data_IF_438768539813
#
_entry.id   IF_438768539813
#
_cell.length_a   1.000
_cell.length_b   1.000
_cell.length_c   1.000
_cell.angle_alpha   90.00
_cell.angle_beta   90.00
_cell.angle_gamma   90.00
#
_symmetry.space_group_name_H-M   'P 1'
#
loop_
_entity.id
_entity.type
_entity.pdbx_description
1 polymer ?
#
# COMPACT_ATOMS: atom_id res chain seq x y z
N UNK A 1 57.27 54.15 12.78
CA UNK A 1 56.10 53.85 12.54
C UNK A 1 55.53 52.84 12.20
N UNK A 2 54.57 51.83 13.09
CA UNK A 2 54.51 51.12 12.55
C UNK A 2 53.31 50.58 11.59
N UNK A 3 52.58 49.80 10.42
CA UNK A 3 51.23 49.96 9.90
C UNK A 3 51.41 48.42 9.83
N UNK A 4 49.96 48.03 10.12
CA UNK A 4 50.03 46.60 10.55
C UNK A 4 48.73 46.19 8.97
N UNK A 5 49.35 44.59 8.14
CA UNK A 5 48.56 44.29 7.67
C UNK A 5 47.18 43.80 7.51
N UNK A 6 46.22 44.17 6.60
CA UNK A 6 44.92 43.39 6.51
C UNK A 6 45.36 42.40 5.66
N UNK A 7 44.82 40.88 6.59
CA UNK A 7 44.61 39.33 6.31
C UNK A 7 43.44 39.43 5.52
N UNK A 8 43.52 39.00 3.98
CA UNK A 8 42.53 38.86 3.02
C UNK A 8 41.81 37.72 3.14
N UNK A 9 40.46 37.68 4.44
CA UNK A 9 40.10 36.24 4.33
C UNK A 9 39.42 36.34 3.32
N UNK A 10 39.53 35.05 2.70
CA UNK A 10 38.97 34.48 1.39
C UNK A 10 37.94 33.25 1.58
N UNK A 11 36.41 33.94 1.83
CA UNK A 11 35.55 33.20 1.80
C UNK A 11 35.40 32.19 0.60
N UNK A 12 35.61 30.54 1.29
CA UNK A 12 35.30 29.97 0.53
C UNK A 12 33.64 29.13 -0.13
N UNK A 13 32.82 29.91 -0.91
CA UNK A 13 31.94 30.08 -1.24
C UNK A 13 31.59 28.21 -1.99
N UNK A 14 31.34 27.91 -1.16
CA UNK A 14 30.83 26.29 -1.33
C UNK A 14 29.41 26.64 -2.33
N UNK A 15 29.81 26.20 -3.31
CA UNK A 15 28.71 26.03 -4.67
C UNK A 15 28.28 24.48 -4.52
N UNK A 16 27.48 24.65 -3.69
CA UNK A 16 26.44 23.30 -3.77
C UNK A 16 26.36 23.11 -5.51
N UNK A 17 26.88 22.23 -6.13
CA UNK A 17 26.73 21.66 -7.20
C UNK A 17 25.11 20.49 -7.20
N UNK A 18 23.91 20.81 -8.02
CA UNK A 18 22.91 20.07 -8.34
C UNK A 18 23.39 18.58 -7.98
N UNK A 19 23.26 17.79 -7.41
CA UNK A 19 23.64 16.39 -7.51
C UNK A 19 22.61 16.08 -8.43
N UNK A 20 23.30 15.22 -9.45
CA UNK A 20 22.49 14.99 -10.72
C UNK A 20 21.57 13.35 -9.67
N UNK A 21 20.31 13.96 -9.05
CA UNK A 21 19.69 12.78 -8.77
C UNK A 21 19.06 11.88 -10.10
N UNK A 22 19.99 11.02 -10.32
CA UNK A 22 19.65 9.76 -11.23
C UNK A 22 18.61 9.09 -10.67
N UNK A 23 17.84 9.10 -9.54
CA UNK A 23 16.03 9.17 -9.44
C UNK A 23 15.18 9.49 -9.48
N UNK A 24 14.60 9.20 -10.34
CA UNK A 24 13.34 9.96 -11.28
C UNK A 24 12.41 9.29 -10.50
N UNK A 25 11.07 9.55 -9.58
CA UNK A 25 9.78 8.87 -9.17
C UNK A 25 8.89 9.01 -9.91
N UNK A 26 8.29 8.54 -10.37
CA UNK A 26 7.01 8.36 -11.01
C UNK A 26 5.97 7.91 -10.53
N UNK A 27 4.79 8.31 -10.93
CA UNK A 27 3.45 8.16 -10.28
C UNK A 27 3.05 7.99 -9.38
N UNK A 28 3.67 9.50 -8.19
CA UNK A 28 3.34 9.00 -6.48
C UNK A 28 1.72 9.17 -6.05
N UNK A 29 1.33 8.05 -5.32
CA UNK A 29 0.54 8.41 -4.73
C UNK A 29 0.37 8.11 -3.61
N UNK A 30 -0.37 8.90 -2.37
CA UNK A 30 -0.40 8.94 -0.74
C UNK A 30 -2.50 8.20 -1.06
N UNK A 31 -2.26 7.42 0.15
CA UNK A 31 -3.64 7.08 0.52
C UNK A 31 -3.66 6.31 2.01
N UNK A 32 -4.47 6.81 2.68
CA UNK A 32 -4.86 6.55 4.44
C UNK A 32 -5.22 5.02 4.55
N UNK A 33 -5.44 3.97 5.33
CA UNK A 33 -5.93 2.92 5.69
C UNK A 33 -7.32 2.79 6.08
N UNK A 34 -8.11 3.79 5.69
CA UNK A 34 -9.37 3.99 6.12
C UNK A 34 -10.06 5.78 6.04
N UNK A 35 -11.20 6.17 6.31
CA UNK A 35 -11.90 7.64 6.38
C UNK A 35 -11.31 8.04 8.00
N UNK A 36 -10.91 7.56 8.93
CA UNK A 36 -11.21 7.83 10.23
C UNK A 36 -9.25 7.01 10.50
N UNK A 37 -8.35 6.78 9.78
CA UNK A 37 -6.90 6.10 10.56
C UNK A 37 -6.19 7.08 10.12
N UNK A 38 -5.38 6.51 11.66
CA UNK A 38 -3.79 7.02 11.77
C UNK A 38 -2.70 6.64 10.93
N UNK A 39 -2.77 5.72 10.03
CA UNK A 39 -1.73 5.34 9.32
C UNK A 39 -2.39 5.68 7.46
N UNK A 40 -1.38 5.93 6.56
CA UNK A 40 -1.24 5.64 5.47
C UNK A 40 -0.24 5.53 4.86
N UNK A 41 -0.49 5.35 3.53
CA UNK A 41 0.83 4.55 2.68
C UNK A 41 1.13 5.65 1.38
N UNK A 42 2.27 6.34 1.00
CA UNK A 42 2.58 6.33 -0.59
C UNK A 42 3.53 5.09 -0.78
N UNK A 43 2.85 5.25 -2.21
CA UNK A 43 3.27 4.21 -3.68
C UNK A 43 3.93 4.96 -4.66
N UNK A 44 4.91 4.96 -5.58
CA UNK A 44 5.43 5.19 -6.10
C UNK A 44 6.07 4.06 -7.09
N UNK A 45 6.67 4.45 -8.19
CA UNK A 45 7.92 3.40 -9.04
C UNK A 45 9.08 4.65 -8.84
N UNK A 46 10.01 4.06 -8.34
CA UNK A 46 11.44 4.61 -8.05
C UNK A 46 11.86 3.79 -9.38
N UNK A 47 12.51 4.75 -10.37
CA UNK A 47 13.23 4.70 -11.48
C UNK A 47 15.02 5.15 -11.55
N UNK A 48 16.41 4.36 -11.19
CA UNK A 48 17.21 5.08 -11.15
C UNK A 48 17.88 4.38 -12.83
N UNK A 49 18.14 6.06 -13.70
CA UNK A 49 18.77 6.54 -14.44
C UNK A 49 19.71 6.34 -14.96
N UNK A 50 20.44 6.30 -13.57
CA UNK A 50 22.31 6.06 -13.26
C UNK A 50 23.08 4.91 -13.64
N UNK A 51 24.21 5.51 -14.14
CA UNK A 51 24.96 3.55 -14.08
C UNK A 51 25.21 3.07 -12.72
N UNK A 52 25.12 3.34 -11.95
CA UNK A 52 25.19 2.75 -10.65
C UNK A 52 24.08 2.59 -9.47
N UNK A 53 24.32 1.28 -9.23
CA UNK A 53 23.19 1.00 -8.21
C UNK A 53 22.91 1.74 -6.91
N UNK A 54 21.64 2.26 -6.48
CA UNK A 54 21.15 2.89 -5.30
C UNK A 54 20.63 2.33 -4.27
N UNK A 55 20.17 2.85 -3.03
CA UNK A 55 19.19 2.34 -2.32
C UNK A 55 18.23 3.57 -1.91
N UNK A 56 17.40 3.33 -1.85
CA UNK A 56 16.17 4.05 -0.82
C UNK A 56 16.45 3.80 0.92
N UNK A 57 17.18 3.89 1.75
CA UNK A 57 17.42 4.04 2.97
C UNK A 57 16.07 4.51 3.99
N UNK A 58 15.72 5.77 4.12
CA UNK A 58 14.76 6.33 4.77
C UNK A 58 14.12 7.12 3.98
N UNK A 59 12.59 7.12 4.85
CA UNK A 59 11.72 8.27 4.23
C UNK A 59 11.21 8.90 5.59
N UNK A 60 11.12 10.79 5.64
CA UNK A 60 10.66 11.42 6.13
C UNK A 60 9.49 12.33 5.75
N UNK A 61 8.47 12.62 6.17
CA UNK A 61 7.40 14.11 6.19
C UNK A 61 7.30 14.61 7.14
N UNK A 62 6.40 15.68 6.96
CA UNK A 62 5.49 16.42 8.38
C UNK A 62 4.38 16.00 8.56
N UNK A 63 4.25 15.03 7.86
CA UNK A 63 2.53 14.49 7.96
C UNK A 63 2.04 13.43 8.70
N UNK A 64 2.92 12.86 9.48
CA UNK A 64 3.16 12.08 10.45
C UNK A 64 4.47 12.16 12.03
N UNK A 65 4.04 11.41 13.37
CA UNK A 65 4.78 10.88 14.01
C UNK A 65 6.30 10.07 13.69
N UNK A 66 5.69 9.07 12.42
CA UNK A 66 6.78 8.05 12.25
C UNK A 66 6.67 7.92 10.35
N UNK A 67 7.49 7.96 10.02
CA UNK A 67 7.97 7.30 8.37
C UNK A 67 8.35 6.34 8.21
N UNK A 68 8.16 4.93 7.77
CA UNK A 68 8.94 3.96 7.46
C UNK A 68 8.75 3.49 6.46
N UNK A 69 10.03 2.21 5.64
CA UNK A 69 9.94 1.46 4.40
C UNK A 69 9.70 -0.15 5.02
N UNK A 70 8.16 -0.22 4.60
CA UNK A 70 7.77 -1.76 4.78
C UNK A 70 7.17 -2.60 3.48
N UNK A 71 7.46 -3.71 3.63
CA UNK A 71 7.35 -5.07 2.84
C UNK A 71 5.80 -5.63 3.11
N UNK A 72 5.56 -6.38 2.36
CA UNK A 72 4.60 -7.61 2.58
C UNK A 72 5.36 -8.82 2.35
N UNK A 73 5.31 -9.81 3.60
CA UNK A 73 6.03 -10.89 3.65
C UNK A 73 4.86 -12.01 3.41
N UNK A 74 5.02 -13.08 3.36
CA UNK A 74 4.12 -14.45 3.18
C UNK A 74 4.58 -14.93 4.54
N UNK A 75 3.75 -15.54 5.43
CA UNK A 75 3.76 -15.91 6.48
C UNK A 75 3.95 -17.58 5.90
N UNK A 76 4.46 -18.66 6.91
CA UNK A 76 4.81 -19.43 6.49
C UNK A 76 2.93 -20.47 7.19
N UNK A 77 2.10 -19.90 7.43
CA UNK A 77 0.93 -20.28 7.29
C UNK A 77 -0.36 -19.35 6.29
N UNK A 78 0.12 -19.07 5.26
CA UNK A 78 -0.64 -18.26 4.35
C UNK A 78 -0.76 -16.91 4.80
N UNK A 79 -0.60 -16.55 6.00
CA UNK A 79 -0.82 -15.20 6.83
C UNK A 79 0.14 -13.91 6.10
N UNK A 80 -0.42 -12.59 4.88
CA UNK A 80 0.73 -12.02 5.03
C UNK A 80 1.31 -11.21 6.01
N UNK A 81 1.97 -10.10 6.35
CA UNK A 81 2.63 -9.32 7.25
C UNK A 81 3.35 -8.82 6.88
N UNK A 82 2.93 -7.25 7.78
CA UNK A 82 3.47 -6.28 6.81
C UNK A 82 4.91 -5.73 8.00
N UNK A 83 5.77 -6.05 7.54
CA UNK A 83 7.19 -5.50 8.57
C UNK A 83 7.87 -4.30 7.73
N UNK A 84 8.48 -3.89 8.78
CA UNK A 84 9.82 -2.54 8.44
C UNK A 84 10.84 -3.28 7.90
N UNK A 85 11.38 -2.82 6.83
CA UNK A 85 13.05 -3.24 5.84
C UNK A 85 13.69 -2.16 6.48
N UNK A 86 14.70 -2.06 7.74
CA UNK A 86 15.80 -1.76 7.90
C UNK A 86 16.95 -1.10 7.00
N UNK A 87 16.85 -2.32 6.25
CA UNK A 87 17.84 -2.39 5.18
C UNK A 87 17.73 -2.07 4.04
N UNK A 88 16.73 -1.10 4.11
CA UNK A 88 15.79 -0.35 2.23
C UNK A 88 15.55 -1.21 1.34
N UNK A 89 15.57 -0.37 0.05
CA UNK A 89 14.65 -0.97 -1.11
C UNK A 89 16.47 -0.41 -2.02
N UNK A 90 16.59 -1.61 -2.72
CA UNK A 90 17.73 -1.42 -3.89
C UNK A 90 17.08 -1.44 -4.89
N UNK A 91 17.95 -0.22 -5.81
CA UNK A 91 17.17 0.44 -6.92
C UNK A 91 18.49 -0.13 -8.12
N UNK A 92 18.74 -1.06 -8.79
CA UNK A 92 19.81 -1.28 -9.89
C UNK A 92 20.13 0.00 -10.65
N UNK A 93 20.79 -0.36 -11.54
CA UNK A 93 21.15 1.22 -12.50
C UNK A 93 20.34 0.34 -13.37
N UNK A 94 19.58 1.83 -14.19
CA UNK A 94 18.87 1.68 -15.57
C UNK A 94 17.27 1.09 -15.30
N UNK A 95 17.34 0.44 -13.93
CA UNK A 95 15.97 -0.44 -13.59
C UNK A 95 14.70 0.40 -12.68
N UNK A 96 13.66 -0.45 -12.46
CA UNK A 96 12.47 0.36 -12.00
C UNK A 96 12.66 -0.67 -10.74
N UNK A 97 11.90 0.20 -9.32
CA UNK A 97 11.65 -0.74 -8.53
C UNK A 97 10.21 -0.44 -8.07
N UNK A 98 9.49 -1.01 -7.28
CA UNK A 98 7.97 -0.42 -7.92
C UNK A 98 7.13 -0.60 -6.33
N UNK A 99 6.95 0.28 -5.65
CA UNK A 99 6.31 0.18 -4.27
C UNK A 99 4.90 0.41 -4.57
N UNK A 100 4.44 -0.96 -4.67
CA UNK A 100 3.01 -0.84 -4.73
C UNK A 100 2.22 -1.33 -3.34
N UNK A 101 1.18 -1.95 -3.68
CA UNK A 101 -0.17 -2.46 -2.52
C UNK A 101 0.26 -3.78 -2.50
N UNK A 102 0.19 -4.50 -1.22
CA UNK A 102 0.78 -5.97 -1.42
C UNK A 102 1.99 -5.88 -1.79
N UNK A 103 2.87 -4.84 -1.73
CA UNK A 103 4.46 -5.09 -1.92
C UNK A 103 4.99 -3.97 -1.43
N UNK A 104 6.20 -3.54 -1.39
CA UNK A 104 6.76 -2.49 -0.62
C UNK A 104 6.39 -0.91 -1.00
N UNK A 105 6.52 -0.20 0.42
CA UNK A 105 5.29 0.81 0.50
C UNK A 105 6.47 1.50 1.08
N UNK A 106 6.28 3.25 1.21
CA UNK A 106 6.23 3.84 2.48
C UNK A 106 4.98 3.76 3.53
N UNK A 107 5.19 3.76 4.51
CA UNK A 107 4.37 3.61 5.47
C UNK A 107 4.52 4.90 6.65
N UNK A 108 3.12 5.47 6.95
CA UNK A 108 3.27 6.41 7.65
C UNK A 108 1.84 6.16 8.78
N UNK A 109 2.79 6.13 10.05
CA UNK A 109 2.32 6.08 11.90
C UNK A 109 2.20 7.55 12.17
N UNK A 110 0.99 7.25 12.98
CA UNK A 110 0.31 8.33 13.53
C UNK A 110 0.83 9.87 12.98
N UNK A 111 -0.36 9.69 11.64
CA UNK A 111 -0.84 11.07 10.96
C UNK A 111 -1.11 12.29 12.08
N UNK A 112 -0.83 13.65 12.01
CA UNK A 112 -0.85 14.30 12.72
C UNK A 112 -1.92 15.21 12.07
N UNK A 113 -2.46 14.98 11.04
CA UNK A 113 -3.72 15.46 10.14
C UNK A 113 -4.53 14.83 9.78
N UNK A 114 -5.49 15.02 9.37
CA UNK A 114 -6.47 14.38 8.40
C UNK A 114 -5.89 14.89 6.94
N UNK A 115 -6.14 14.36 5.75
CA UNK A 115 -5.67 14.28 4.38
C UNK A 115 -7.17 14.12 3.90
N UNK A 116 -7.60 14.93 2.64
CA UNK A 116 -8.14 15.13 1.79
C UNK A 116 -8.32 14.24 0.25
N UNK A 117 -9.06 13.79 -0.22
CA UNK A 117 -8.57 13.61 -1.92
C UNK A 117 -8.19 14.93 -2.83
N UNK A 118 -6.88 14.64 -3.57
CA UNK A 118 -6.11 15.88 -3.96
C UNK A 118 -5.10 16.44 -3.24
N UNK A 119 -4.94 16.31 -1.42
CA UNK A 119 -4.11 16.87 -1.24
C UNK A 119 -2.92 16.49 -1.56
N UNK A 120 -1.42 17.76 -1.33
CA UNK A 120 -0.39 17.22 -1.69
C UNK A 120 0.56 16.94 -0.06
N UNK A 121 1.18 16.00 -0.30
CA UNK A 121 1.87 15.55 1.38
C UNK A 121 3.26 15.30 0.44
N UNK A 122 4.39 16.25 1.08
CA UNK A 122 5.48 16.45 0.70
C UNK A 122 6.31 15.17 1.42
N UNK A 123 7.23 14.28 0.69
CA UNK A 123 7.94 13.51 0.88
C UNK A 123 9.80 13.95 0.88
N UNK A 124 10.37 13.19 1.75
CA UNK A 124 11.45 13.69 1.63
C UNK A 124 12.37 11.59 1.52
N UNK A 125 12.55 10.91 0.65
CA UNK A 125 13.97 10.10 0.42
C UNK A 125 14.61 10.20 -0.03
N UNK A 126 15.67 9.49 1.58
CA UNK A 126 16.56 9.48 1.37
C UNK A 126 17.57 8.54 0.75
N UNK A 127 18.95 8.27 -0.40
CA UNK A 127 19.22 7.57 -1.21
C UNK A 127 20.30 7.55 -0.46
N UNK A 128 21.24 6.31 -0.51
CA UNK A 128 22.51 5.98 -0.11
C UNK A 128 23.76 7.01 -1.16
N UNK A 129 23.29 7.17 -2.37
CA UNK A 129 23.68 7.82 -3.44
C UNK A 129 23.25 9.36 -3.80
N UNK A 130 22.47 8.75 -4.24
CA UNK A 130 21.55 10.55 -4.54
C UNK A 130 21.37 11.10 -3.74
N UNK A 131 21.12 11.01 -2.18
CA UNK A 131 21.29 11.81 -1.33
C UNK A 131 19.79 11.87 -1.08
N UNK A 132 19.19 12.93 -0.89
CA UNK A 132 17.61 13.44 0.03
C UNK A 132 16.92 13.82 -2.01
N UNK A 133 15.83 13.11 -1.97
CA UNK A 133 14.58 13.34 -3.02
C UNK A 133 13.42 13.64 -2.33
N UNK A 134 13.47 15.24 -2.87
CA UNK A 134 12.01 15.42 -2.30
C UNK A 134 10.60 15.49 -3.08
N UNK A 135 9.92 14.68 -3.10
CA UNK A 135 8.83 14.05 -4.11
C UNK A 135 7.55 14.70 -3.52
N UNK A 136 6.33 15.14 -4.16
CA UNK A 136 4.97 16.01 -3.88
C UNK A 136 4.23 14.78 -4.42
N UNK A 137 3.68 13.82 -3.42
CA UNK A 137 2.90 12.72 -3.37
C UNK A 137 1.04 13.05 -2.85
N UNK A 138 0.49 13.57 -4.35
CA UNK A 138 -1.01 13.45 -4.58
C UNK A 138 -1.60 12.65 -3.84
N UNK A 139 -2.45 12.77 -3.12
CA UNK A 139 -3.56 11.96 -2.50
C UNK A 139 -4.44 11.39 -3.28
N UNK A 140 -4.68 10.05 -2.85
CA UNK A 140 -5.91 9.16 -3.55
C UNK A 140 -6.57 8.39 -3.06
N UNK A 141 -7.17 8.40 -2.06
CA UNK A 141 -8.47 7.96 -1.62
C UNK A 141 -8.91 7.03 -2.40
N UNK A 142 -9.52 6.81 -3.43
CA UNK A 142 -10.25 6.32 -4.49
C UNK A 142 -9.20 5.12 -4.76
N UNK A 143 -8.58 5.40 -5.08
CA UNK A 143 -7.16 4.47 -5.79
C UNK A 143 -7.64 3.13 -5.83
N UNK A 144 -7.84 2.21 -7.17
CA UNK A 144 -8.38 0.76 -6.36
C UNK A 144 -7.35 0.10 -5.51
N UNK A 145 -7.79 -0.71 -4.67
CA UNK A 145 -6.91 -2.21 -4.11
C UNK A 145 -6.70 -2.75 -5.18
N UNK A 146 -5.25 -3.01 -5.16
CA UNK A 146 -4.46 -3.47 -6.48
C UNK A 146 -4.79 -4.28 -7.46
N UNK A 147 -5.19 -4.23 -8.20
CA UNK A 147 -4.62 -5.05 -9.98
C UNK A 147 -3.51 -4.94 -9.82
N UNK A 148 -2.60 -5.88 -9.01
CA UNK A 148 -1.55 -6.37 -9.49
C UNK A 148 -2.20 -6.84 -11.03
N UNK A 149 -1.01 -6.93 -12.35
CA UNK A 149 -1.70 -7.54 -13.23
C UNK A 149 -1.73 -8.89 -12.95
N UNK A 150 -2.92 -9.85 -13.03
CA UNK A 150 -2.97 -11.01 -13.05
C UNK A 150 -1.68 -11.51 -13.95
N UNK A 151 -1.10 -12.29 -13.39
CA UNK A 151 -0.70 -12.77 -14.10
C UNK A 151 -1.41 -14.24 -14.04
N UNK A 152 -1.66 -14.56 -15.72
CA UNK A 152 -2.78 -15.62 -16.06
C UNK A 152 -2.49 -16.91 -14.79
N UNK A 153 -3.15 -16.57 -13.87
CA UNK A 153 -4.08 -18.01 -13.28
C UNK A 153 -5.08 -18.41 -14.35
N UNK A 154 -4.94 -19.30 -15.16
CA UNK A 154 -5.96 -20.01 -15.85
C UNK A 154 -6.59 -20.87 -14.86
N UNK A 155 -7.89 -20.42 -14.68
CA UNK A 155 -8.55 -20.92 -14.00
C UNK A 155 -9.71 -21.60 -14.77
N UNK A 156 -9.49 -23.12 -14.85
CA UNK A 156 -10.02 -24.41 -15.39
C UNK A 156 -11.34 -23.74 -14.43
N UNK A 157 -12.44 -24.08 -15.69
CA UNK A 157 -13.91 -23.89 -15.55
C UNK A 157 -14.00 -25.25 -14.73
N UNK A 158 -14.50 -24.97 -13.19
CA UNK A 158 -15.08 -25.96 -12.64
C UNK A 158 -16.96 -26.02 -12.89
N UNK A 159 -17.48 -26.96 -13.62
CA UNK A 159 -18.17 -27.31 -14.02
C UNK A 159 -19.09 -27.45 -12.63
N UNK A 160 -19.99 -26.48 -12.55
CA UNK A 160 -20.92 -26.93 -11.00
C UNK A 160 -21.98 -27.91 -11.54
N UNK A 161 -22.16 -29.20 -12.03
CA UNK A 161 -23.32 -30.31 -11.84
C UNK A 161 -24.15 -30.08 -10.83
N UNK A 162 -25.06 -30.07 -11.71
CA UNK A 162 -26.50 -29.93 -10.56
C UNK A 162 -26.81 -30.68 -9.25
N UNK A 163 -27.20 -29.94 -8.45
CA UNK A 163 -27.56 -30.63 -7.04
C UNK A 163 -28.93 -30.71 -7.32
N UNK A 164 -29.49 -32.16 -7.05
CA UNK A 164 -30.56 -32.45 -7.16
C UNK A 164 -31.35 -32.52 -5.87
N UNK A 165 -32.29 -31.22 -5.20
CA UNK A 165 -32.62 -30.82 -3.89
C UNK A 165 -34.60 -31.92 -4.01
N UNK A 166 -33.92 -33.03 -3.79
CA UNK A 166 -35.36 -33.99 -3.36
C UNK A 166 -36.15 -33.73 -2.59
N UNK A 167 -37.46 -32.82 -3.13
CA UNK A 167 -38.63 -32.73 -2.01
C UNK A 167 -38.44 -32.78 -0.35
N UNK A 168 -38.13 -32.69 0.82
CA UNK A 168 -39.27 -32.50 1.70
C UNK A 168 -40.86 -32.27 1.77
N UNK A 169 -41.53 -33.56 2.10
CA UNK A 169 -42.96 -33.64 1.82
C UNK A 169 -43.78 -33.14 3.53
N UNK A 170 -44.13 -31.63 3.20
CA UNK A 170 -44.70 -31.07 4.18
C UNK A 170 -46.19 -31.10 4.14
N UNK A 171 -47.17 -31.70 5.02
CA UNK A 171 -48.34 -31.45 4.45
C UNK A 171 -49.51 -32.39 4.96
N UNK A 172 -50.01 -32.58 5.97
CA UNK A 172 -51.46 -32.40 6.44
C UNK A 172 -51.84 -33.22 7.97
N UNK A 173 -52.00 -32.24 8.26
CA UNK A 173 -52.73 -32.13 9.91
C UNK A 173 -54.00 -31.72 9.65
N UNK A 174 -54.86 -32.31 9.35
CA UNK A 174 -56.54 -31.59 8.93
C UNK A 174 -57.46 -32.00 11.18
N UNK A 175 -57.55 -31.25 10.91
CA UNK A 175 -58.46 -31.73 12.20
C UNK A 175 -59.63 -31.15 11.81
N UNK A 176 -60.57 -31.94 11.74
CA UNK A 176 -62.35 -31.42 11.81
C UNK A 176 -62.98 -32.22 12.92
N UNK A 177 -63.20 -32.13 13.44
CA UNK A 177 -64.65 -32.26 14.79
C UNK A 177 -65.49 -32.45 14.30
N UNK A 178 -66.27 -33.91 14.98
CA UNK A 178 -67.82 -33.68 15.27
C UNK A 178 -68.77 -34.86 14.23
N UNK A 179 -69.69 -35.19 15.20
CA UNK A 179 -70.83 -35.97 14.68
C UNK A 179 -71.12 -36.89 14.06
N UNK A 180 -71.49 -38.20 14.87
CA UNK A 180 -72.97 -38.93 15.16
C UNK A 180 -73.18 -40.35 14.16
N UNK A 181 -73.37 -41.18 14.62
CA UNK A 181 -74.87 -42.14 14.51
C UNK A 181 -74.59 -43.39 13.37
N UNK A 182 -74.64 -44.33 14.46
CA UNK A 182 -75.94 -45.40 13.96
C UNK A 182 -74.86 -46.46 13.17
N UNK A 183 -75.59 -47.73 13.85
CA UNK A 183 -75.82 -49.18 13.89
C UNK A 183 -75.10 -49.98 13.02
N UNK A 184 -74.86 -51.33 12.85
CA UNK A 184 -74.73 -52.61 12.05
C UNK A 184 -73.68 -53.85 12.23
N UNK A 185 -74.37 -54.44 13.53
CA UNK A 185 -73.74 -55.86 13.74
C UNK A 185 -74.42 -56.86 12.78
N UNK A 186 -74.14 -58.14 12.42
CA UNK A 186 -74.60 -59.22 11.80
C UNK A 186 -73.77 -59.36 10.80
N UNK A 187 -73.22 -60.71 10.35
CA UNK A 187 -73.83 -62.12 10.57
C UNK A 187 -72.05 -62.90 10.79
#
# INVERSE_FOLDING_TARGET
MSLKFPLLAAALACIALPAFADIVVENPYFRTSGAMATSGAAFMVLHNTGETADRLIAARSDLSSRVELHTHLAGDNGVMRMLEVEDGFAVAPQARHELARGGDHVMFLGLDRRVAEGDIVTVTLTFEQAGDVVVEVPVRLDAPVGSAPAADMGHGAMDHGAMDHGAMDDGAMDHSDTEQGGAGHTH
#
